data_IF_541527055155
#
_entry.id   IF_541527055155
#
_cell.length_a   1.000
_cell.length_b   1.000
_cell.length_c   1.000
_cell.angle_alpha   90.00
_cell.angle_beta   90.00
_cell.angle_gamma   90.00
#
_symmetry.space_group_name_H-M   'P 1'
#
loop_
_entity.id
_entity.type
_entity.pdbx_description
1 polymer ?
#
# COMPACT_ATOMS: atom_id res chain seq x y z
N UNK A 1 -13.47 -0.23 -6.40
CA UNK A 1 -12.64 -0.45 -4.45
C UNK A 1 -13.33 -0.76 -3.99
N UNK A 2 -13.27 -1.53 -2.58
CA UNK A 2 -13.66 -1.90 -1.35
C UNK A 2 -13.65 -1.03 -0.11
N UNK A 3 -14.04 -0.30 -0.05
CA UNK A 3 -14.07 0.68 1.10
C UNK A 3 -15.11 0.47 2.56
N UNK A 4 -14.29 -0.61 3.22
CA UNK A 4 -14.79 -0.80 4.27
C UNK A 4 -14.81 0.03 5.42
N UNK A 5 -15.97 -0.30 6.50
CA UNK A 5 -15.96 0.53 7.76
C UNK A 5 -15.55 -0.71 8.95
N UNK A 6 -15.46 -0.43 10.22
CA UNK A 6 -15.58 -1.00 11.53
C UNK A 6 -16.82 -1.95 11.44
N UNK A 7 -18.01 -1.48 10.94
CA UNK A 7 -19.24 -2.38 11.39
C UNK A 7 -18.77 -3.73 10.23
N UNK A 8 -18.45 -3.85 8.83
CA UNK A 8 -18.24 -4.61 8.19
C UNK A 8 -17.00 -5.36 8.35
N UNK A 9 -16.09 -4.81 8.90
CA UNK A 9 -15.30 -5.57 9.52
C UNK A 9 -15.57 -6.31 10.84
N UNK A 10 -15.80 -6.16 11.79
CA UNK A 10 -16.76 -6.87 12.87
C UNK A 10 -17.74 -7.44 12.37
N UNK A 11 -18.31 -7.65 11.24
CA UNK A 11 -18.92 -8.81 10.75
C UNK A 11 -18.86 -9.78 10.03
N UNK A 12 -17.16 -9.53 9.88
CA UNK A 12 -16.37 -10.67 8.93
C UNK A 12 -17.07 -10.11 7.26
N UNK A 13 -17.22 -8.79 7.51
CA UNK A 13 -17.44 -8.61 5.64
C UNK A 13 -16.63 -7.74 5.23
N UNK A 14 -15.14 -8.50 4.69
CA UNK A 14 -13.96 -8.30 4.81
C UNK A 14 -14.22 -8.72 3.14
N UNK A 15 -13.13 -8.19 2.43
CA UNK A 15 -12.30 -8.68 0.76
C UNK A 15 -11.64 -9.52 0.98
N UNK A 16 -11.94 -10.90 0.15
CA UNK A 16 -10.83 -11.42 -0.17
C UNK A 16 -9.89 -10.77 -1.16
N UNK A 17 -8.32 -11.59 -1.34
CA UNK A 17 -7.51 -12.27 -2.53
C UNK A 17 -6.81 -13.53 -2.50
N UNK A 18 -6.70 -14.30 -3.91
CA UNK A 18 -5.90 -15.20 -4.21
C UNK A 18 -6.89 -16.25 -4.26
N UNK A 19 -6.76 -17.43 -4.48
CA UNK A 19 -7.12 -18.64 -5.01
C UNK A 19 -6.98 -20.15 -4.00
N UNK A 20 -6.74 -19.84 -2.72
CA UNK A 20 -7.00 -20.89 -1.50
C UNK A 20 -8.25 -21.24 -1.14
N UNK A 21 -8.12 -22.56 -0.65
CA UNK A 21 -9.45 -23.05 0.34
C UNK A 21 -9.16 -23.19 2.03
N UNK A 22 -8.69 -22.28 2.28
CA UNK A 22 -8.35 -22.24 3.39
C UNK A 22 -8.85 -20.98 4.59
N UNK A 23 -8.50 -20.40 5.54
CA UNK A 23 -8.54 -19.72 6.30
C UNK A 23 -7.22 -18.83 5.74
N UNK A 24 -7.18 -17.42 5.65
CA UNK A 24 -6.44 -16.33 5.53
C UNK A 24 -5.33 -16.33 6.03
N UNK A 25 -3.82 -16.21 5.41
CA UNK A 25 -2.83 -16.06 5.35
C UNK A 25 -1.94 -15.12 5.62
N UNK A 26 -2.61 -13.97 5.00
CA UNK A 26 -1.78 -12.63 4.78
C UNK A 26 -2.94 -11.86 4.72
N UNK A 27 -2.73 -10.27 5.61
CA UNK A 27 -4.08 -9.44 5.27
C UNK A 27 -3.03 -8.38 4.57
N UNK A 28 -3.60 -7.49 3.58
CA UNK A 28 -3.57 -5.68 3.08
C UNK A 28 -4.36 -4.82 3.81
N UNK A 29 -3.23 -4.14 4.57
CA UNK A 29 -4.41 -3.47 5.27
C UNK A 29 -3.82 -1.69 4.84
N UNK A 30 -5.03 -0.35 4.62
CA UNK A 30 -4.46 0.56 4.72
C UNK A 30 -5.50 1.32 3.74
N UNK A 31 -4.78 2.31 2.97
CA UNK A 31 -5.76 3.57 1.84
C UNK A 31 -6.09 3.03 0.72
N UNK A 32 -6.06 4.33 -0.05
CA UNK A 32 -6.37 3.99 -1.39
C UNK A 32 -5.37 3.66 -1.99
N UNK A 33 -3.97 3.29 -1.82
CA UNK A 33 -2.86 2.82 -2.25
C UNK A 33 -2.89 1.02 -2.03
N UNK A 34 -3.31 0.95 -1.16
CA UNK A 34 -3.29 -0.42 -0.40
C UNK A 34 -4.18 -1.03 -1.90
N UNK A 35 -5.80 -0.53 -1.66
CA UNK A 35 -6.65 -0.91 -2.65
C UNK A 35 -5.77 -1.05 -3.98
N UNK A 36 -4.89 -0.25 -4.43
CA UNK A 36 -4.49 -0.10 -5.53
C UNK A 36 -2.95 -1.45 -6.02
N UNK A 37 -2.74 -1.79 -4.87
CA UNK A 37 -1.85 -2.97 -4.81
C UNK A 37 -2.67 -4.57 -4.71
N UNK A 38 -3.96 -4.37 -4.56
CA UNK A 38 -4.33 -5.99 -4.61
C UNK A 38 -4.17 -6.65 -5.61
N UNK A 39 -4.45 -6.15 -6.91
CA UNK A 39 -4.30 -7.24 -8.23
C UNK A 39 -2.72 -7.65 -7.95
N UNK A 40 -1.69 -7.32 -7.53
CA UNK A 40 -0.32 -8.14 -7.56
C UNK A 40 -0.62 -9.20 -6.43
N UNK A 41 -1.13 -8.18 -5.29
CA UNK A 41 -0.92 -9.59 -4.31
C UNK A 41 -2.14 -11.18 -4.57
N UNK A 42 -3.43 -10.61 -5.23
CA UNK A 42 -4.05 -11.32 -5.94
C UNK A 42 -3.44 -12.79 -6.87
N UNK A 43 -2.56 -12.22 -7.99
CA UNK A 43 -1.48 -12.98 -8.27
C UNK A 43 -1.20 -13.55 -7.86
N UNK A 44 0.03 -13.20 -7.32
CA UNK A 44 0.71 -14.27 -6.25
C UNK A 44 0.44 -14.79 -5.24
N UNK A 45 -0.85 -14.46 -4.55
CA UNK A 45 -1.53 -15.52 -4.10
C UNK A 45 -2.43 -16.60 -4.20
N UNK A 46 -2.71 -16.07 -5.36
CA UNK A 46 -3.43 -17.49 -6.67
C UNK A 46 -2.11 -18.17 -6.99
N UNK A 47 -0.99 -17.85 -7.20
CA UNK A 47 0.29 -19.04 -8.11
C UNK A 47 0.40 -19.65 -6.87
N UNK A 48 0.46 -19.24 -5.80
CA UNK A 48 0.45 -19.83 -4.36
C UNK A 48 -0.32 -20.41 -3.64
N UNK A 49 -1.74 -20.23 -4.04
CA UNK A 49 -2.75 -21.55 -3.75
C UNK A 49 -3.12 -20.56 -2.21
N UNK A 50 -2.65 -19.50 -2.01
CA UNK A 50 -2.97 -18.55 -0.59
C UNK A 50 -4.48 -17.87 -0.87
N UNK A 51 -5.32 -17.75 0.42
CA UNK A 51 -5.94 -16.34 1.11
C UNK A 51 -5.48 -15.54 1.03
N UNK A 52 -5.63 -14.58 0.90
CA UNK A 52 -5.55 -12.89 1.33
C UNK A 52 -6.66 -12.28 2.01
N UNK A 53 -6.21 -11.45 2.92
CA UNK A 53 -7.53 -10.38 3.10
C UNK A 53 -7.60 -9.35 2.91
N UNK A 54 -8.21 -8.45 2.64
CA UNK A 54 -8.05 -6.37 2.08
C UNK A 54 -8.87 -5.76 3.16
N UNK A 55 -8.12 -5.48 3.99
CA UNK A 55 -8.64 -4.40 4.99
C UNK A 55 -8.35 -2.72 4.82
N UNK A 56 -9.42 -2.55 4.05
CA UNK A 56 -9.03 -1.19 3.20
C UNK A 56 -10.05 -0.21 2.92
N UNK A 57 -9.51 1.38 3.49
CA UNK A 57 -10.66 2.81 3.48
C UNK A 57 -10.05 3.35 2.76
N UNK A 58 -10.42 4.37 1.78
CA UNK A 58 -9.72 5.63 1.14
C UNK A 58 -9.32 6.82 2.46
N UNK A 59 -7.87 7.15 2.30
CA UNK A 59 -7.24 8.03 3.19
C UNK A 59 -7.81 7.70 4.49
N UNK A 60 -7.52 5.94 5.08
CA UNK A 60 -7.38 6.00 5.90
C UNK A 60 -6.28 5.06 6.46
N UNK A 61 -4.70 5.86 7.35
CA UNK A 61 -3.98 4.82 7.27
C UNK A 61 -4.02 3.53 7.98
N UNK A 62 -2.89 2.71 8.03
CA UNK A 62 -3.47 1.16 8.90
C UNK A 62 -2.53 1.57 10.32
N UNK A 63 -3.13 2.43 10.75
CA UNK A 63 -2.27 2.79 11.92
C UNK A 63 -3.71 2.94 13.19
N UNK A 64 -3.27 2.32 14.48
CA UNK A 64 -3.96 2.10 15.32
C UNK A 64 -3.69 3.76 15.92
N UNK A 65 -4.80 4.07 16.92
CA UNK A 65 -4.91 5.60 17.53
C UNK A 65 -4.81 6.83 16.57
N UNK A 66 -4.71 6.47 15.33
CA UNK A 66 -4.73 7.26 14.36
C UNK A 66 -6.09 8.07 14.06
N UNK A 67 -5.75 9.22 14.45
CA UNK A 67 -6.97 10.09 13.74
C UNK A 67 -7.23 11.15 12.08
N UNK A 68 -7.95 10.33 11.41
CA UNK A 68 -7.68 10.88 9.68
C UNK A 68 -9.19 12.22 9.72
N UNK A 69 -9.05 13.11 9.34
CA UNK A 69 -10.27 14.52 9.27
C UNK A 69 -9.97 14.91 8.33
N UNK A 70 -9.12 14.03 7.33
CA UNK A 70 -9.34 14.24 5.81
C UNK A 70 -11.03 13.89 5.31
N UNK A 71 -11.06 14.69 3.81
CA UNK A 71 -12.21 14.06 3.69
C UNK A 71 -12.12 12.78 2.93
N UNK A 72 -13.17 12.02 2.43
CA UNK A 72 -12.84 10.53 2.22
C UNK A 72 -12.57 9.39 3.00
N UNK A 73 -11.94 10.21 4.31
CA UNK A 73 -11.74 8.95 5.47
C UNK A 73 -12.90 8.36 6.41
N UNK A 74 -12.63 7.38 7.32
CA UNK A 74 -13.31 7.38 8.15
C UNK A 74 -13.52 8.50 9.06
N UNK A 75 -13.43 9.73 9.00
CA UNK A 75 -13.55 10.50 9.96
C UNK A 75 -12.86 10.14 12.14
N UNK A 76 -14.03 10.23 12.92
CA UNK A 76 -14.12 9.57 13.93
C UNK A 76 -13.74 8.62 14.18
N UNK A 77 -14.64 7.87 12.95
CA UNK A 77 -14.39 5.94 13.00
C UNK A 77 -12.97 5.68 12.74
N UNK A 78 -11.69 6.29 12.56
CA UNK A 78 -10.59 5.94 11.58
C UNK A 78 -10.47 4.74 12.70
N UNK A 79 -10.02 5.16 14.39
CA UNK A 79 -9.62 4.78 15.53
C UNK A 79 -10.34 3.23 15.33
N UNK A 80 -11.70 3.56 15.35
CA UNK A 80 -12.45 2.10 15.76
C UNK A 80 -12.26 0.99 14.74
N UNK A 81 -12.10 1.52 13.51
CA UNK A 81 -11.99 0.91 12.25
C UNK A 81 -10.00 0.65 12.30
N UNK A 82 -9.44 0.57 12.31
CA UNK A 82 -8.29 0.63 12.98
C UNK A 82 -7.77 -0.72 14.22
N UNK A 83 -8.62 -0.50 15.38
CA UNK A 83 -9.25 -1.47 15.94
C UNK A 83 -9.67 -3.00 15.74
N UNK A 84 -10.60 -2.90 14.79
CA UNK A 84 -11.24 -3.80 14.46
C UNK A 84 -10.30 -4.89 13.36
N UNK A 85 -9.81 -4.29 12.64
CA UNK A 85 -9.13 -4.60 11.67
C UNK A 85 -7.83 -5.85 12.14
N UNK A 86 -7.17 -5.10 13.57
CA UNK A 86 -6.19 -5.52 14.57
C UNK A 86 -6.65 -7.06 15.03
N UNK A 87 -8.30 -6.69 15.53
CA UNK A 87 -8.94 -7.92 16.29
C UNK A 87 -9.00 -8.81 15.49
N UNK A 88 -9.63 -8.21 14.40
CA UNK A 88 -10.00 -9.41 12.88
C UNK A 88 -8.21 -10.19 12.44
N UNK A 89 -7.24 -9.42 12.47
CA UNK A 89 -6.16 -10.11 12.42
C UNK A 89 -5.79 -11.26 13.02
N UNK A 90 -6.06 -10.83 14.59
CA UNK A 90 -5.41 -11.76 15.83
C UNK A 90 -6.71 -12.88 15.82
N UNK A 91 -7.80 -12.91 15.78
CA UNK A 91 -9.04 -13.83 15.75
C UNK A 91 -8.68 -14.87 14.21
N UNK A 92 -8.37 -14.52 13.17
CA UNK A 92 -8.34 -14.95 12.45
C UNK A 92 -6.93 -15.95 11.85
N UNK A 93 -5.91 -15.30 13.26
CA UNK A 93 -4.53 -15.98 13.09
C UNK A 93 -3.67 -15.70 11.79
N UNK A 94 -3.97 -14.37 11.54
CA UNK A 94 -2.91 -13.50 10.48
C UNK A 94 -1.57 -13.91 10.41
N UNK A 95 -0.62 -14.80 9.66
CA UNK A 95 0.57 -14.98 9.99
C UNK A 95 1.22 -13.75 9.43
N UNK A 96 0.45 -12.80 8.23
CA UNK A 96 1.58 -11.17 7.65
C UNK A 96 0.98 -10.51 7.73
N UNK A 97 0.90 -9.22 8.03
CA UNK A 97 0.10 -7.86 7.66
C UNK A 97 0.91 -6.74 7.00
N UNK A 98 0.75 -6.69 5.90
CA UNK A 98 0.91 -5.79 5.15
C UNK A 98 0.46 -4.57 4.91
N UNK A 99 1.48 -3.48 5.37
CA UNK A 99 0.89 -1.96 5.68
C UNK A 99 1.34 -1.23 4.77
N UNK A 100 0.45 -1.06 4.05
CA UNK A 100 0.66 0.64 2.77
C UNK A 100 -0.01 1.17 3.09
N UNK A 101 0.10 2.99 2.53
CA UNK A 101 -0.61 4.36 2.83
C UNK A 101 0.06 5.03 1.76
N UNK A 102 -1.05 6.33 1.72
CA UNK A 102 0.09 7.31 1.05
C UNK A 102 0.84 7.86 1.97
N UNK A 103 2.09 7.43 2.76
CA UNK A 103 2.68 7.49 3.35
C UNK A 103 3.04 9.34 4.10
N UNK A 104 3.80 9.75 2.57
CA UNK A 104 3.76 11.16 2.47
C UNK A 104 2.95 11.90 3.07
N UNK A 105 1.69 11.82 2.53
CA UNK A 105 0.59 12.05 3.21
C UNK A 105 0.31 12.45 4.77
N UNK A 106 0.76 10.85 5.53
CA UNK A 106 0.05 11.43 6.66
C UNK A 106 1.69 11.61 7.71
N UNK A 107 2.86 11.45 7.01
CA UNK A 107 4.01 11.39 7.87
C UNK A 107 4.33 12.89 8.60
N UNK A 108 3.84 13.77 7.78
CA UNK A 108 3.96 15.47 8.72
C UNK A 108 3.40 15.27 10.16
N UNK A 109 2.32 14.62 10.30
CA UNK A 109 1.51 14.63 11.76
C UNK A 109 1.87 14.62 12.60
N UNK A 110 2.66 14.81 14.08
CA UNK A 110 2.92 14.96 14.88
C UNK A 110 2.36 13.32 15.55
N UNK A 111 1.04 12.82 15.48
CA UNK A 111 0.53 11.66 15.94
C UNK A 111 0.97 10.21 15.37
N UNK A 112 1.57 10.72 13.66
CA UNK A 112 1.95 9.51 12.73
C UNK A 112 3.01 8.55 13.35
N UNK A 113 4.45 9.13 13.99
CA UNK A 113 5.56 7.95 14.37
C UNK A 113 4.81 7.46 15.40
N UNK A 114 4.38 7.55 16.78
CA UNK A 114 3.76 7.56 18.03
C UNK A 114 3.40 6.31 17.37
N UNK A 115 2.16 6.78 16.37
CA UNK A 115 0.73 5.83 16.00
C UNK A 115 1.03 4.34 15.21
N UNK A 116 2.44 4.57 14.41
CA UNK A 116 3.04 3.51 13.20
C UNK A 116 3.64 2.84 14.60
N UNK A 117 4.08 3.21 15.40
CA UNK A 117 4.86 2.32 16.60
C UNK A 117 4.53 1.45 17.69
N UNK A 118 3.08 1.99 17.63
CA UNK A 118 2.42 0.85 18.73
C UNK A 118 1.61 0.37 17.78
N UNK A 119 1.05 0.49 16.22
CA UNK A 119 0.39 -0.40 15.79
C UNK A 119 1.67 -1.70 15.32
N UNK A 120 2.86 -1.24 14.73
CA UNK A 120 3.71 -2.55 14.53
C UNK A 120 4.15 -3.11 15.63
N UNK A 121 4.26 -2.35 17.42
CA UNK A 121 4.19 -3.34 18.37
C UNK A 121 3.23 -4.15 18.20
N UNK A 122 1.99 -3.34 18.53
CA UNK A 122 0.68 -4.46 18.62
C UNK A 122 0.86 -5.53 17.40
N UNK A 123 1.26 -5.86 16.55
CA UNK A 123 1.09 -6.66 15.58
C UNK A 123 2.13 -7.84 15.82
N UNK A 124 3.16 -7.41 15.99
CA UNK A 124 4.71 -7.86 16.18
C UNK A 124 4.49 -8.65 17.58
N UNK A 125 4.10 -8.49 18.75
CA UNK A 125 3.71 -8.89 20.12
C UNK A 125 2.74 -9.92 20.01
N UNK A 126 1.75 -9.90 18.49
CA UNK A 126 1.21 -10.86 18.75
C UNK A 126 1.41 -11.97 17.75
N UNK A 127 3.17 -11.96 17.30
CA UNK A 127 3.51 -13.38 16.58
C UNK A 127 3.22 -13.05 15.27
N UNK A 128 3.23 -11.75 14.54
CA UNK A 128 2.02 -11.44 12.93
C UNK A 128 3.38 -10.76 12.48
N UNK A 129 3.97 -11.16 11.69
CA UNK A 129 5.01 -10.41 10.93
C UNK A 129 4.53 -9.15 10.21
N UNK A 130 5.38 -8.41 10.37
CA UNK A 130 4.99 -7.29 9.68
C UNK A 130 5.32 -6.58 8.39
N UNK A 131 5.00 -6.42 7.60
CA UNK A 131 5.33 -5.82 5.93
C UNK A 131 4.83 -4.31 5.71
N UNK A 132 6.16 -3.31 5.87
CA UNK A 132 5.90 -1.54 5.69
C UNK A 132 6.06 -1.62 4.24
N UNK A 133 5.07 -1.61 3.28
CA UNK A 133 5.89 -1.44 1.70
C UNK A 133 5.61 0.74 1.43
N UNK A 134 6.91 1.09 1.26
CA UNK A 134 7.48 2.51 0.36
C UNK A 134 6.01 2.98 0.32
N UNK A 135 6.39 4.21 -0.45
CA UNK A 135 5.68 4.53 -1.53
C UNK A 135 5.56 4.99 -2.60
N UNK A 136 5.16 4.12 -3.29
CA UNK A 136 5.02 4.61 -4.81
C UNK A 136 5.29 6.12 -5.17
N UNK A 137 6.12 6.45 -5.73
CA UNK A 137 6.06 7.86 -6.52
C UNK A 137 4.62 8.22 -6.80
N UNK A 138 4.65 9.65 -6.49
CA UNK A 138 3.62 10.34 -7.09
C UNK A 138 4.26 11.42 -7.77
N UNK A 139 3.05 11.68 -8.48
CA UNK A 139 3.34 12.51 -9.97
C UNK A 139 2.61 13.88 -9.89
N UNK A 140 3.46 15.23 -10.80
CA UNK A 140 2.46 16.29 -10.32
C UNK A 140 0.86 16.82 -10.49
N UNK A 141 0.79 15.42 -12.04
CA UNK A 141 -0.34 15.69 -12.75
C UNK A 141 -1.05 14.44 -13.03
N UNK A 142 -2.04 14.13 -13.61
CA UNK A 142 -2.47 13.41 -14.13
C UNK A 142 -2.06 12.63 -15.46
N UNK A 143 -1.25 11.38 -14.47
CA UNK A 143 -0.71 10.33 -16.22
C UNK A 143 -1.48 10.04 -16.82
N UNK A 144 -2.68 9.73 -17.16
CA UNK A 144 -3.71 9.56 -18.34
C UNK A 144 -3.74 10.89 -19.21
N UNK A 145 -4.15 11.63 -18.70
CA UNK A 145 -4.37 12.87 -19.18
C UNK A 145 -2.53 13.56 -19.90
N UNK A 146 -1.35 13.14 -18.66
CA UNK A 146 -0.23 13.73 -19.57
C UNK A 146 -0.31 12.89 -20.93
N UNK A 147 -0.12 11.38 -20.53
CA UNK A 147 0.26 10.31 -21.82
C UNK A 147 -0.90 10.95 -22.63
N UNK A 148 -2.23 10.72 -22.57
CA UNK A 148 -3.49 11.33 -23.86
C UNK A 148 -2.15 12.34 -24.99
N UNK A 149 -2.09 13.55 -23.70
CA UNK A 149 -1.39 14.73 -24.98
C UNK A 149 -0.44 14.78 -25.32
N UNK A 150 0.55 14.01 -24.86
CA UNK A 150 1.92 13.11 -25.34
C UNK A 150 1.63 12.56 -26.57
N UNK A 151 0.50 11.61 -26.74
CA UNK A 151 0.41 11.20 -27.84
C UNK A 151 -0.43 11.06 -29.14
N UNK A 152 -1.27 12.55 -28.61
CA UNK A 152 -1.71 13.39 -29.65
C UNK A 152 -0.75 14.09 -30.36
N UNK A 153 0.18 14.26 -29.68
CA UNK A 153 1.40 15.46 -29.79
C UNK A 153 2.75 14.20 -30.93
N UNK A 154 2.28 13.29 -30.92
CA UNK A 154 3.27 12.25 -31.27
C UNK A 154 4.69 12.63 -30.11
N UNK A 155 4.54 12.86 -29.35
CA UNK A 155 5.96 12.84 -28.55
C UNK A 155 5.88 11.72 -27.45
N UNK A 156 6.73 11.16 -27.47
CA UNK A 156 7.31 9.79 -26.65
C UNK A 156 7.02 10.14 -25.03
N UNK A 157 5.87 8.70 -24.82
CA UNK A 157 4.87 8.80 -23.58
C UNK A 157 5.80 8.29 -22.80
N UNK A 158 7.08 7.76 -22.81
CA UNK A 158 7.67 6.73 -22.26
C UNK A 158 8.55 7.63 -20.94
N UNK A 159 8.92 8.87 -21.72
CA UNK A 159 9.02 10.34 -21.03
C UNK A 159 8.63 10.75 -19.84
N UNK A 160 7.35 9.91 -19.70
CA UNK A 160 6.56 10.67 -18.35
C UNK A 160 6.86 9.92 -17.02
N UNK A 161 7.47 10.23 -15.72
CA UNK A 161 8.13 9.98 -14.82
C UNK A 161 8.45 11.32 -13.90
N UNK A 162 9.01 10.55 -12.59
CA UNK A 162 9.88 11.54 -12.09
C UNK A 162 10.93 10.81 -11.66
N UNK A 163 11.57 12.20 -11.45
CA UNK A 163 13.42 11.51 -10.92
C UNK A 163 13.63 10.70 -9.54
N UNK A 164 14.08 9.66 -9.02
CA UNK A 164 14.19 8.97 -8.22
C UNK A 164 14.38 9.39 -6.90
N UNK A 165 15.60 10.24 -7.67
CA UNK A 165 16.19 11.23 -6.10
C UNK A 165 15.33 12.21 -5.49
N UNK A 166 14.19 12.96 -6.19
CA UNK A 166 13.01 13.69 -6.19
C UNK A 166 12.18 12.89 -5.49
N UNK A 167 11.61 11.83 -5.73
CA UNK A 167 10.77 10.92 -4.36
C UNK A 167 11.67 10.40 -3.66
N UNK A 168 13.15 10.06 -3.37
CA UNK A 168 13.74 9.56 -2.18
C UNK A 168 13.63 11.00 -1.09
N UNK A 169 14.08 11.98 -1.59
CA UNK A 169 13.82 13.13 -1.21
C UNK A 169 12.63 13.33 -0.34
N UNK A 170 11.35 13.53 -1.05
CA UNK A 170 10.10 14.18 -0.38
C UNK A 170 9.93 12.68 0.52
N UNK A 171 10.09 11.47 0.33
CA UNK A 171 9.81 10.66 1.75
C UNK A 171 11.17 10.04 2.41
N UNK A 172 12.37 11.11 2.63
CA UNK A 172 13.56 10.64 3.70
C UNK A 172 12.74 11.02 5.03
N UNK A 173 11.48 11.60 5.53
CA UNK A 173 11.65 12.05 6.73
C UNK A 173 10.31 10.36 6.96
N UNK A 174 9.84 10.36 6.31
CA UNK A 174 9.03 8.71 6.58
C UNK A 174 9.60 7.62 6.40
N UNK A 175 10.93 7.22 5.52
CA UNK A 175 11.37 6.31 5.33
C UNK A 175 12.49 5.92 6.22
N UNK A 176 13.04 7.10 7.26
CA UNK A 176 13.69 6.90 8.48
C UNK A 176 12.99 6.56 9.81
N UNK A 177 11.48 6.85 9.49
CA UNK A 177 10.82 6.26 10.85
C UNK A 177 10.80 4.57 10.35
N UNK A 178 10.47 4.34 9.20
CA UNK A 178 10.38 2.86 8.61
C UNK A 178 11.95 2.35 9.04
N UNK A 179 12.76 2.89 8.85
CA UNK A 179 14.18 1.69 9.08
C UNK A 179 14.51 1.90 10.72
N UNK A 180 14.17 2.80 11.10
CA UNK A 180 13.72 1.99 13.01
C UNK A 180 13.36 1.65 13.39
N UNK A 181 12.08 0.64 12.77
CA UNK A 181 11.27 -0.05 13.04
C UNK A 181 11.72 -1.36 12.37
N UNK A 182 12.59 -1.45 11.43
CA UNK A 182 13.26 -2.52 10.65
C UNK A 182 13.63 -3.84 11.85
N UNK A 183 13.03 -4.95 11.68
CA UNK A 183 13.72 -6.05 12.15
C UNK A 183 13.17 -7.47 12.09
N UNK A 184 13.74 -8.89 13.10
CA UNK A 184 13.04 -9.93 12.47
C UNK A 184 11.55 -10.14 12.01
N UNK A 185 10.72 -9.33 12.75
CA UNK A 185 9.30 -9.47 12.75
C UNK A 185 8.77 -8.20 11.75
N UNK A 186 9.86 -7.74 11.72
CA UNK A 186 9.40 -6.12 11.04
C UNK A 186 10.37 -6.08 9.40
N UNK A 187 9.42 -6.45 8.68
CA UNK A 187 10.15 -6.05 7.00
C UNK A 187 9.86 -5.24 6.35
N UNK A 188 11.04 -3.97 6.30
CA UNK A 188 10.07 -2.84 5.27
C UNK A 188 10.94 -3.39 3.47
N UNK A 189 9.77 -2.44 2.69
CA UNK A 189 10.39 -2.86 1.23
C UNK A 189 9.86 -1.90 0.49
N UNK A 190 11.07 -1.42 -0.56
CA UNK A 190 11.09 -0.63 -1.63
C UNK A 190 10.29 -1.26 -2.71
N UNK A 191 9.50 -0.37 -3.37
CA UNK A 191 8.94 -0.58 -4.57
C UNK A 191 9.60 -0.31 -6.18
N UNK A 192 10.53 0.71 -5.61
CA UNK A 192 11.44 1.61 -6.49
C UNK A 192 11.86 0.33 -7.78
N UNK A 193 12.60 -0.57 -7.40
CA UNK A 193 13.11 -1.23 -8.26
C UNK A 193 12.24 -1.77 -9.27
N UNK A 194 11.06 -1.75 -9.49
CA UNK A 194 10.18 -2.71 -10.59
C UNK A 194 9.19 -1.20 -11.10
N UNK A 195 9.69 0.14 -10.69
CA UNK A 195 9.09 1.51 -11.70
C UNK A 195 10.51 2.32 -12.33
N UNK A 196 11.87 2.09 -11.30
CA UNK A 196 12.86 3.01 -11.72
C UNK A 196 13.72 2.51 -12.84
N UNK A 197 13.89 3.19 -13.85
CA UNK A 197 14.91 2.46 -15.17
C UNK A 197 16.34 2.97 -14.57
N UNK A 198 17.25 2.60 -15.94
CA UNK A 198 18.63 2.44 -15.05
C UNK A 198 19.34 3.84 -15.27
N UNK A 199 18.50 5.20 -15.67
CA UNK A 199 18.61 6.74 -16.15
C UNK A 199 18.07 7.16 -14.89
N UNK A 200 17.85 6.64 -13.36
CA UNK A 200 16.96 6.85 -12.37
C UNK A 200 15.92 7.94 -12.44
N UNK A 201 15.38 7.25 -13.53
CA UNK A 201 13.75 7.77 -13.96
C UNK A 201 12.63 6.73 -13.71
N UNK A 202 11.91 7.20 -12.37
CA UNK A 202 10.70 6.79 -11.95
C UNK A 202 9.48 6.69 -12.73
N UNK A 203 9.57 5.41 -13.75
CA UNK A 203 8.41 5.51 -15.26
C UNK A 203 7.33 5.54 -14.17
N UNK A 204 6.06 6.37 -14.87
CA UNK A 204 4.78 6.10 -15.07
C UNK A 204 4.20 5.51 -16.16
N UNK A 205 4.48 5.13 -16.99
CA UNK A 205 4.03 4.87 -18.58
C UNK A 205 4.94 3.77 -18.61
N UNK A 206 4.61 2.39 -19.09
CA UNK A 206 5.50 1.27 -19.15
C UNK A 206 4.91 0.64 -20.58
N UNK A 207 5.68 0.10 -21.80
CA UNK A 207 5.30 -0.60 -22.66
C UNK A 207 3.84 0.13 -23.06
N UNK A 208 3.85 1.29 -23.36
CA UNK A 208 2.29 2.30 -24.01
C UNK A 208 1.28 1.88 -23.21
N UNK A 209 1.45 1.16 -21.77
CA UNK A 209 0.45 1.60 -20.36
C UNK A 209 0.64 2.34 -19.55
N UNK A 210 -0.10 3.07 -19.12
CA UNK A 210 0.14 3.80 -18.10
C UNK A 210 0.20 3.20 -16.57
N UNK A 211 0.90 3.82 -16.07
CA UNK A 211 1.06 2.75 -14.46
C UNK A 211 0.06 3.56 -13.24
N UNK A 212 0.02 4.89 -13.59
CA UNK A 212 -1.03 5.26 -12.38
C UNK A 212 -2.59 5.29 -13.07
N UNK A 213 -3.34 5.38 -12.42
CA UNK A 213 -4.99 5.95 -13.16
C UNK A 213 -5.14 7.89 -12.90
N UNK A 214 -4.16 7.83 -12.06
CA UNK A 214 -4.71 9.72 -11.67
C UNK A 214 -2.94 10.04 -11.59
N UNK A 215 -2.12 10.56 -10.29
CA UNK A 215 -1.46 11.30 -10.28
C UNK A 215 -0.55 10.37 -9.11
N UNK A 216 -0.99 9.30 -8.66
CA UNK A 216 -0.53 8.85 -7.25
C UNK A 216 -1.00 7.43 -7.33
N UNK A 217 -2.11 6.65 -7.93
CA UNK A 217 -2.52 5.70 -7.30
C UNK A 217 -2.22 4.62 -8.80
N UNK A 218 -1.82 3.63 -8.61
CA UNK A 218 -1.30 2.67 -10.01
C UNK A 218 -2.79 2.20 -10.42
N UNK A 219 -2.45 2.34 -11.72
CA UNK A 219 -3.26 0.89 -11.93
C UNK A 219 -3.22 -0.31 -12.14
N UNK A 220 -3.85 -0.88 -12.81
CA UNK A 220 -3.53 -2.42 -12.47
C UNK A 220 -2.38 -3.05 -13.17
N UNK A 221 -2.12 -2.15 -14.01
CA UNK A 221 -0.94 -2.30 -15.11
C UNK A 221 0.50 -1.86 -13.92
N UNK A 222 0.32 -0.79 -12.97
CA UNK A 222 1.49 -0.44 -12.45
C UNK A 222 1.45 -1.21 -11.18
N UNK A 223 0.07 -1.88 -10.53
CA UNK A 223 -0.16 -2.72 -9.61
C UNK A 223 1.02 -4.31 -9.98
N UNK A 224 0.68 -4.94 -11.10
CA UNK A 224 1.48 -6.02 -11.39
C UNK A 224 2.52 -5.55 -11.75
N UNK A 225 3.34 -4.74 -11.69
CA UNK A 225 4.90 -4.62 -11.79
C UNK A 225 5.45 -5.21 -10.33
N UNK A 226 4.57 -5.03 -9.20
CA UNK A 226 4.71 -5.30 -7.83
C UNK A 226 4.85 -6.87 -7.43
N UNK A 227 4.61 -7.60 -8.89
CA UNK A 227 4.28 -9.11 -8.38
C UNK A 227 5.29 -9.77 -8.11
N UNK A 228 6.93 -9.63 -8.99
CA UNK A 228 8.10 -9.96 -8.11
C UNK A 228 8.29 -9.55 -6.41
N UNK A 229 7.99 -8.38 -6.19
CA UNK A 229 8.22 -7.99 -4.87
C UNK A 229 7.29 -8.45 -3.95
N UNK A 230 6.16 -9.05 -4.56
CA UNK A 230 5.28 -9.49 -3.42
C UNK A 230 5.80 -11.22 -3.12
N UNK A 231 5.74 -11.93 -4.56
CA UNK A 231 6.13 -13.17 -4.57
C UNK A 231 7.74 -13.79 -3.48
N UNK A 232 8.18 -12.47 -3.60
CA UNK A 232 9.97 -12.62 -2.60
C UNK A 232 9.28 -12.37 -1.04
N UNK A 233 8.02 -11.59 -0.55
CA UNK A 233 7.68 -11.29 0.80
C UNK A 233 6.95 -12.51 1.41
N UNK A 234 6.03 -12.96 0.47
CA UNK A 234 5.16 -14.04 0.71
C UNK A 234 5.36 -15.84 0.96
N UNK A 235 6.86 -15.57 0.53
CA UNK A 235 7.35 -17.08 0.71
C UNK A 235 7.54 -17.40 1.77
#
# INVERSE_FOLDING_TARGET
>A
MLELTSSMVKSGEVGFFGKGNGEPECMIWGDSHAMAMVPALDCVCGEMKMVGVQATHSRTPPLAGFKCMLSDSLLEDTEEFADSVIQYALDKKIKKVILTASWTGYGHLPSFEPCLKSTVECLTTAGIEVIIVKDVAGLSDDVVMKMAKAAMQGKNTNSIGVAYNAHVTANRKVNAMFDKLAGPMVLVVDPAPYFVDENGTWRAVYNGKPLYRDASHLTVAGALRLVPLFREILK
#
